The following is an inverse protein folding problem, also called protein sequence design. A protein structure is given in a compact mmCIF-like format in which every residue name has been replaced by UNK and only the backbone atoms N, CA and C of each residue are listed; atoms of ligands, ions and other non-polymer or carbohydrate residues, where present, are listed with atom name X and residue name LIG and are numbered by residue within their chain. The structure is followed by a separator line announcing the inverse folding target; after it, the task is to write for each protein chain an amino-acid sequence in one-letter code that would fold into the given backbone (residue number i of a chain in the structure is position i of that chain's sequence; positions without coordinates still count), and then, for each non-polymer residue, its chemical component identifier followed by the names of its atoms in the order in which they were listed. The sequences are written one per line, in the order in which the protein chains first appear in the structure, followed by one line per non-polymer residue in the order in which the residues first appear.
data_IF_803624941577
#
_entry.id   IF_803624941577
#
_cell.length_a   1.000
_cell.length_b   1.000
_cell.length_c   1.000
_cell.angle_alpha   90.00
_cell.angle_beta   90.00
_cell.angle_gamma   90.00
#
_symmetry.space_group_name_H-M   'P 1'
#
loop_
_entity.id
_entity.type
_entity.pdbx_description
1 polymer ?
#
# COMPACT_ATOMS: atom_id res chain seq x y z
N UNK A 1 0.15 5.90 -18.41
CA UNK A 1 -1.25 4.99 -17.79
C UNK A 1 -0.19 3.54 -17.14
N UNK A 2 -0.93 3.49 -15.78
CA UNK A 2 0.07 2.52 -15.16
C UNK A 2 -0.59 1.20 -15.34
N UNK A 3 0.34 0.46 -15.72
CA UNK A 3 -0.27 -0.68 -15.55
C UNK A 3 -0.22 -1.89 -14.64
N UNK A 4 -1.20 -3.03 -14.87
CA UNK A 4 -1.69 -3.47 -13.50
C UNK A 4 -1.57 -5.00 -13.98
N UNK A 5 -0.82 -5.89 -13.03
CA UNK A 5 -1.00 -7.18 -12.87
C UNK A 5 -1.41 -7.82 -11.82
N UNK A 6 -2.28 -8.72 -11.76
CA UNK A 6 -2.26 -9.82 -10.82
C UNK A 6 -0.98 -10.82 -10.15
N UNK A 7 -1.07 -10.16 -8.87
CA UNK A 7 -0.01 -10.66 -7.98
C UNK A 7 -0.26 -11.97 -7.19
N UNK A 8 0.37 -13.13 -6.99
CA UNK A 8 -0.06 -13.99 -6.57
C UNK A 8 1.05 -15.06 -6.01
N UNK A 9 0.41 -15.22 -4.51
CA UNK A 9 2.10 -16.60 -4.17
C UNK A 9 1.66 -17.61 -3.17
N UNK A 10 2.03 -18.39 -3.09
CA UNK A 10 1.49 -19.48 -2.07
C UNK A 10 3.10 -20.21 -1.32
N UNK A 11 2.55 -19.81 0.01
CA UNK A 11 3.58 -20.05 1.23
C UNK A 11 3.20 -21.40 1.76
N UNK A 12 3.69 -22.66 1.99
CA UNK A 12 3.93 -23.88 2.27
C UNK A 12 4.57 -24.32 3.73
N UNK A 13 5.08 -25.37 3.95
CA UNK A 13 6.28 -26.26 4.40
C UNK A 13 7.21 -26.26 3.32
N UNK A 14 6.99 -26.12 2.20
CA UNK A 14 8.35 -26.24 1.08
C UNK A 14 8.76 -25.05 0.64
N UNK A 15 7.96 -23.64 0.32
CA UNK A 15 8.36 -22.45 0.38
C UNK A 15 7.69 -21.52 1.51
N UNK A 16 8.11 -21.60 2.91
CA UNK A 16 7.88 -20.37 3.83
C UNK A 16 7.88 -19.40 3.17
N UNK A 17 8.78 -18.53 3.07
CA UNK A 17 9.07 -17.20 2.64
C UNK A 17 8.65 -16.88 0.60
N UNK A 18 8.46 -15.50 0.78
CA UNK A 18 8.72 -15.39 -0.39
C UNK A 18 8.91 -13.80 -0.36
N UNK A 19 10.20 -12.90 -1.55
CA UNK A 19 10.49 -11.98 -1.16
C UNK A 19 10.05 -11.14 -2.55
N UNK A 20 9.17 -9.63 -2.64
CA UNK A 20 9.16 -8.84 -3.49
C UNK A 20 10.16 -8.14 -3.37
N UNK A 21 10.98 -8.34 -4.85
CA UNK A 21 11.82 -7.57 -5.02
C UNK A 21 11.80 -6.83 -6.33
N UNK A 22 12.68 -5.83 -5.96
CA UNK A 22 12.63 -5.35 -8.24
C UNK A 22 14.13 -5.45 -9.08
N UNK A 23 15.38 -5.47 -7.96
CA UNK A 23 16.24 -5.60 -8.32
C UNK A 23 17.04 -7.11 -9.58
N UNK A 24 17.50 -6.88 -10.35
CA UNK A 24 17.98 -8.03 -11.40
C UNK A 24 18.85 -8.93 -9.93
N UNK A 25 18.73 -9.96 -9.70
CA UNK A 25 19.89 -11.03 -9.18
C UNK A 25 20.96 -10.73 -10.58
N UNK A 26 21.91 -10.04 -9.97
CA UNK A 26 22.79 -9.55 -11.11
C UNK A 26 23.35 -10.79 -12.15
N UNK A 27 22.69 -11.07 -13.11
CA UNK A 27 22.74 -11.79 -14.40
C UNK A 27 23.03 -11.11 -15.16
N UNK A 28 23.75 -11.05 -15.81
CA UNK A 28 24.30 -10.05 -17.58
C UNK A 28 23.65 -10.33 -19.23
N UNK A 29 22.31 -11.20 -18.73
CA UNK A 29 21.94 -11.27 -19.93
C UNK A 29 19.72 -11.14 -19.95
N UNK A 30 19.34 -9.79 -19.91
CA UNK A 30 19.00 -9.29 -21.26
C UNK A 30 18.49 -8.17 -20.74
N UNK A 31 18.73 -7.64 -21.31
CA UNK A 31 17.78 -6.05 -22.46
C UNK A 31 16.95 -5.74 -22.46
N UNK A 32 15.90 -6.04 -21.57
CA UNK A 32 14.14 -5.38 -21.07
C UNK A 32 13.88 -4.99 -19.72
N UNK A 33 14.94 -5.08 -18.73
CA UNK A 33 14.01 -4.92 -17.79
C UNK A 33 13.65 -3.45 -17.33
N UNK A 34 12.69 -3.40 -16.63
CA UNK A 34 11.72 -1.77 -16.41
C UNK A 34 13.00 -1.25 -15.62
N UNK A 35 14.14 -0.90 -16.06
CA UNK A 35 15.56 -0.13 -15.25
C UNK A 35 14.72 1.43 -15.14
N UNK A 36 13.93 1.61 -13.76
CA UNK A 36 13.38 2.71 -13.63
C UNK A 36 11.92 3.24 -13.67
N UNK A 37 11.13 1.89 -13.78
CA UNK A 37 9.38 2.10 -13.25
C UNK A 37 9.81 1.49 -11.90
N UNK A 38 8.78 2.76 -11.14
CA UNK A 38 8.36 2.80 -10.09
C UNK A 38 7.35 1.46 -9.86
N UNK A 39 7.24 0.66 -8.90
CA UNK A 39 6.61 -0.33 -8.68
C UNK A 39 5.96 -0.25 -7.32
N UNK A 40 4.61 -0.84 -7.40
CA UNK A 40 3.86 -0.88 -6.12
C UNK A 40 3.16 -2.31 -6.30
N UNK A 41 3.25 -3.08 -4.80
CA UNK A 41 2.84 -4.19 -4.69
C UNK A 41 1.29 -3.46 -3.82
N UNK A 42 0.44 -4.09 -3.84
CA UNK A 42 -1.34 -4.15 -3.02
C UNK A 42 -1.52 -5.07 -2.90
N UNK A 43 -1.68 -5.88 -1.48
CA UNK A 43 -1.90 -6.89 -1.50
C UNK A 43 -3.87 -6.92 -0.59
N UNK A 44 -4.02 -7.59 -1.17
CA UNK A 44 -5.65 -7.74 -1.52
C UNK A 44 -6.11 -8.23 0.02
N UNK A 45 -5.98 -9.86 0.14
CA UNK A 45 -6.27 -10.54 0.29
C UNK A 45 -5.26 -11.63 0.64
N UNK A 46 -5.12 -12.44 1.83
CA UNK A 46 -4.77 -14.23 1.93
C UNK A 46 -5.74 -14.98 2.47
N UNK A 47 -5.69 -16.57 1.97
CA UNK A 47 -6.88 -17.29 1.93
C UNK A 47 -5.51 -18.27 2.08
N UNK A 48 -6.33 -19.44 3.64
CA UNK A 48 -5.64 -20.54 3.60
C UNK A 48 -6.33 -21.59 2.39
N UNK A 49 -5.75 -22.73 2.04
CA UNK A 49 -6.12 -23.77 1.03
C UNK A 49 -6.47 -24.50 1.71
N UNK A 50 -7.19 -25.15 0.90
CA UNK A 50 -8.39 -26.57 1.40
C UNK A 50 -7.65 -27.86 1.72
N UNK A 51 -6.00 -27.68 1.68
CA UNK A 51 -5.71 -29.17 2.12
C UNK A 51 -4.73 -28.43 3.68
N UNK A 52 -4.99 -27.61 4.26
CA UNK A 52 -4.26 -27.22 5.05
C UNK A 52 -4.87 -27.98 6.28
N UNK A 53 -4.20 -28.52 7.51
CA UNK A 53 -4.74 -29.33 8.64
C UNK A 53 -5.66 -28.84 9.28
N UNK A 54 -6.42 -29.09 9.74
CA UNK A 54 -7.47 -28.67 10.56
C UNK A 54 -6.96 -28.81 11.71
N UNK A 55 -7.52 -27.33 12.43
CA UNK A 55 -6.94 -26.81 13.59
C UNK A 55 -5.47 -26.63 13.91
N UNK A 56 -4.88 -26.47 12.82
CA UNK A 56 -3.53 -25.92 12.67
C UNK A 56 -3.60 -24.59 12.22
N UNK A 57 -3.27 -23.62 13.15
CA UNK A 57 -3.21 -21.89 13.71
C UNK A 57 -1.77 -21.93 12.38
N UNK A 58 -2.62 -21.19 11.41
CA UNK A 58 -1.07 -20.34 10.00
C UNK A 58 -1.28 -18.94 10.16
N UNK A 59 -0.05 -18.53 10.23
CA UNK A 59 0.51 -17.25 10.78
C UNK A 59 1.08 -16.58 9.68
N UNK A 60 0.47 -15.45 9.18
CA UNK A 60 1.36 -14.88 7.82
C UNK A 60 2.32 -13.71 8.69
N UNK A 61 3.56 -13.16 7.98
CA UNK A 61 4.05 -12.41 8.33
C UNK A 61 4.31 -11.48 7.75
N UNK A 62 4.56 -10.01 7.33
CA UNK A 62 5.32 -9.26 6.29
C UNK A 62 6.42 -8.50 6.74
N UNK A 63 7.33 -8.32 6.11
CA UNK A 63 8.28 -7.48 6.54
C UNK A 63 8.61 -6.39 5.17
N UNK A 64 8.63 -5.46 5.76
CA UNK A 64 8.81 -4.28 4.42
C UNK A 64 9.55 -2.85 5.83
N UNK A 65 10.00 -2.25 4.64
CA UNK A 65 10.16 -0.68 4.89
C UNK A 65 9.59 0.08 5.65
N UNK A 66 9.39 0.49 7.01
CA UNK A 66 9.28 1.84 7.57
C UNK A 66 9.78 3.00 8.01
N UNK A 67 9.31 3.98 8.30
CA UNK A 67 9.54 5.08 8.25
C UNK A 67 11.19 5.56 9.68
N UNK A 68 11.29 4.32 9.85
CA UNK A 68 12.57 4.69 11.39
C UNK A 68 13.52 2.99 10.56
N UNK A 69 12.89 2.40 9.36
CA UNK A 69 13.79 1.07 9.24
C UNK A 69 12.71 -0.12 8.78
N UNK A 70 13.14 -1.06 8.86
CA UNK A 70 12.34 -2.40 8.66
C UNK A 70 11.49 -2.62 9.66
N UNK A 71 10.03 -3.44 8.97
CA UNK A 71 9.12 -3.57 10.14
C UNK A 71 8.60 -4.76 9.75
N UNK A 72 8.77 -5.86 10.56
CA UNK A 72 8.30 -7.32 10.99
C UNK A 72 6.79 -7.13 11.69
N UNK A 73 5.74 -7.46 11.01
CA UNK A 73 4.68 -7.70 11.78
C UNK A 73 3.72 -8.95 10.81
N UNK A 74 2.82 -9.68 12.48
CA UNK A 74 1.55 -10.44 11.76
C UNK A 74 0.57 -9.80 11.15
N UNK A 75 0.18 -10.12 9.95
CA UNK A 75 -0.74 -9.50 9.14
C UNK A 75 -1.82 -10.43 8.69
N UNK A 76 -1.57 -12.30 8.99
CA UNK A 76 -3.21 -12.75 9.07
C UNK A 76 -2.84 -14.00 9.85
N UNK A 77 -4.06 -14.47 10.90
CA UNK A 77 -3.76 -15.40 11.53
C UNK A 77 -5.24 -16.29 10.64
N UNK A 78 -4.82 -17.26 10.34
CA UNK A 78 -5.80 -18.48 9.31
C UNK A 78 -5.88 -19.52 10.19
N UNK A 79 -7.10 -20.37 9.92
CA UNK A 79 -7.13 -21.47 10.97
C UNK A 79 -8.50 -21.96 10.17
N UNK A 80 -8.04 -23.25 9.58
CA UNK A 80 -9.28 -24.10 9.23
C UNK A 80 -10.50 -24.64 10.43
N UNK A 81 -11.94 -23.45 9.73
CA UNK A 81 -13.11 -23.87 10.36
C UNK A 81 -13.41 -22.74 11.30
N UNK A 82 -12.67 -21.80 11.18
CA UNK A 82 -12.43 -20.58 12.28
C UNK A 82 -12.38 -19.17 11.06
N UNK A 83 -11.20 -19.37 10.49
CA UNK A 83 -10.74 -17.85 9.93
C UNK A 83 -10.02 -18.64 8.40
N UNK A 84 -10.77 -18.79 7.63
CA UNK A 84 -9.94 -19.56 6.27
C UNK A 84 -9.36 -18.55 4.94
N UNK A 85 -10.27 -16.86 5.37
CA UNK A 85 -9.44 -16.04 4.34
C UNK A 85 -9.64 -14.56 5.70
N UNK A 86 -9.26 -14.24 4.93
CA UNK A 86 -9.01 -12.52 5.41
C UNK A 86 -8.33 -11.19 4.27
N UNK A 87 -9.19 -10.00 4.65
CA UNK A 87 -9.05 -9.23 3.69
C UNK A 87 -8.18 -8.45 4.26
N UNK A 88 -6.61 -7.96 3.71
CA UNK A 88 -5.97 -7.03 3.91
C UNK A 88 -5.76 -5.65 3.47
N UNK A 89 -5.82 -5.25 2.33
CA UNK A 89 -5.74 -3.93 1.67
C UNK A 89 -4.38 -3.65 1.99
N UNK A 90 -3.66 -4.01 2.18
CA UNK A 90 -2.21 -3.58 2.48
C UNK A 90 -1.34 -3.09 1.16
N UNK A 91 -0.84 -1.71 1.04
CA UNK A 91 0.08 -0.68 -0.40
C UNK A 91 1.54 -1.04 0.18
N UNK A 92 2.72 -1.63 -0.47
CA UNK A 92 3.78 -1.53 -0.15
C UNK A 92 4.52 -1.02 -1.45
N UNK A 93 4.87 0.46 -1.36
CA UNK A 93 5.09 1.16 -2.78
C UNK A 93 6.87 0.48 -2.37
N UNK A 94 7.14 0.81 -1.97
CA UNK A 94 8.68 0.02 -1.50
C UNK A 94 9.46 -0.75 -1.35
N UNK A 95 9.96 -1.50 -2.72
CA UNK A 95 11.21 -3.03 -2.02
C UNK A 95 11.91 -3.32 -1.20
N UNK A 96 12.53 -3.91 -0.83
CA UNK A 96 11.94 -5.44 -0.35
C UNK A 96 10.72 -5.63 0.04
N UNK A 97 9.62 -6.31 -0.01
CA UNK A 97 8.54 -6.86 0.56
C UNK A 97 8.79 -8.22 1.03
N UNK A 98 8.78 -8.79 2.43
CA UNK A 98 9.02 -10.18 2.60
C UNK A 98 7.29 -10.77 3.20
N UNK A 99 6.91 -11.90 2.69
CA UNK A 99 6.08 -12.23 3.39
C UNK A 99 6.82 -13.74 4.08
N UNK A 100 6.16 -13.87 4.99
CA UNK A 100 6.76 -15.53 5.78
C UNK A 100 5.52 -15.84 6.26
N UNK A 101 5.40 -17.48 6.34
CA UNK A 101 4.57 -18.41 6.76
C UNK A 101 5.70 -18.64 8.61
N UNK A 102 5.23 -17.89 9.36
CA UNK A 102 6.23 -18.10 10.25
C UNK A 102 5.43 -19.29 11.58
N UNK A 103 4.51 -19.37 10.99
CA UNK A 103 3.68 -20.82 12.09
C UNK A 103 2.97 -21.39 10.91
N UNK A 104 2.77 -22.83 11.49
CA UNK A 104 1.25 -23.90 10.30
C UNK A 104 2.16 -23.89 9.13
N UNK A 105 1.75 -24.95 8.58
CA UNK A 105 2.26 -25.45 7.60
C UNK A 105 1.65 -25.41 5.99
N UNK A 106 0.57 -24.53 6.14
CA UNK A 106 -0.02 -23.61 4.88
C UNK A 106 -0.80 -24.59 4.06
N UNK A 107 -1.13 -24.64 2.59
CA UNK A 107 -0.97 -23.46 2.04
C UNK A 107 -1.32 -22.59 2.38
N UNK A 108 -1.15 -21.29 2.46
CA UNK A 108 -1.76 -19.89 2.48
C UNK A 108 -0.86 -18.98 1.24
N UNK A 109 -2.42 -18.76 0.03
CA UNK A 109 -2.46 -18.27 -0.94
C UNK A 109 -2.50 -16.55 -0.55
N UNK A 110 -1.15 -15.76 -1.05
CA UNK A 110 -1.56 -14.27 -0.88
C UNK A 110 -2.17 -14.19 -1.94
N UNK A 111 -2.94 -12.80 -2.54
CA UNK A 111 -3.58 -12.27 -3.62
C UNK A 111 -3.32 -11.00 -3.37
N UNK A 112 -3.04 -10.34 -4.60
CA UNK A 112 -3.07 -8.71 -5.02
C UNK A 112 -2.65 -8.53 -6.40
N UNK A 113 -2.28 -7.37 -6.34
CA UNK A 113 -1.70 -6.22 -7.62
C UNK A 113 0.02 -5.56 -7.36
N UNK A 114 0.48 -6.18 -8.69
CA UNK A 114 1.36 -5.24 -9.04
C UNK A 114 1.33 -4.10 -9.78
N UNK A 115 1.36 -2.71 -9.66
CA UNK A 115 1.14 -1.57 -10.01
C UNK A 115 2.68 -1.30 -10.86
N UNK A 116 2.83 -1.11 -11.75
CA UNK A 116 4.05 -0.20 -12.57
C UNK A 116 3.77 1.23 -13.52
N UNK A 117 3.90 2.26 -13.27
CA UNK A 117 4.01 3.40 -12.77
C UNK A 117 5.05 3.86 -13.92
N UNK A 118 4.72 3.55 -15.29
CA UNK A 118 5.10 4.18 -16.50
C UNK A 118 5.40 5.53 -16.26
N UNK A 119 6.73 5.97 -15.68
CA UNK A 119 6.95 7.09 -16.12
C UNK A 119 6.76 7.86 -17.22
N UNK A 120 6.07 8.36 -18.44
CA UNK A 120 5.85 8.78 -19.12
C UNK A 120 7.05 9.91 -19.40
N UNK A 121 8.09 9.46 -19.84
CA UNK A 121 9.40 10.41 -20.33
C UNK A 121 8.53 11.74 -20.98
N UNK A 122 8.40 12.81 -19.89
CA UNK A 122 7.66 13.84 -20.47
C UNK A 122 8.63 15.42 -20.47
N UNK A 123 10.19 14.33 -20.49
CA UNK A 123 11.19 15.33 -21.11
C UNK A 123 11.52 15.45 -22.28
N UNK A 124 11.33 16.56 -22.48
CA UNK A 124 12.21 17.49 -23.28
C UNK A 124 12.12 17.55 -24.56
N UNK A 125 11.12 17.99 -25.39
CA UNK A 125 11.69 18.99 -26.64
C UNK A 125 11.29 19.90 -26.66
N UNK A 126 12.04 20.48 -25.56
CA UNK A 126 12.57 22.07 -25.18
C UNK A 126 14.26 21.79 -24.90
N UNK A 127 14.73 22.87 -26.06
CA UNK A 127 15.82 23.21 -26.39
C UNK A 127 16.89 22.53 -27.64
N UNK A 128 16.51 22.82 -29.06
CA UNK A 128 17.58 23.70 -29.06
C UNK A 128 17.80 24.68 -30.05
N UNK A 129 18.03 25.71 -30.46
CA UNK A 129 18.09 27.37 -30.90
C UNK A 129 18.16 26.82 -31.95
N UNK A 130 17.82 27.78 -33.32
CA UNK A 130 17.92 28.50 -34.60
C UNK A 130 16.77 29.97 -35.06
N UNK A 131 17.04 30.96 -33.71
CA UNK A 131 16.30 32.01 -34.06
C UNK A 131 17.54 32.70 -35.17
N UNK A 132 17.10 32.40 -35.96
CA UNK A 132 18.04 33.52 -37.35
C UNK A 132 17.82 35.19 -37.31
N UNK A 133 19.06 35.65 -36.71
CA UNK A 133 18.77 37.06 -37.06
C UNK A 133 18.95 37.74 -38.24
N UNK A 134 17.82 38.02 -38.83
CA UNK A 134 17.82 39.07 -40.07
C UNK A 134 18.02 40.41 -39.69
N UNK A 135 18.56 40.78 -40.17
CA UNK A 135 18.60 42.78 -39.29
C UNK A 135 17.89 42.92 -40.60
N UNK A 136 16.46 43.65 -40.07
CA UNK A 136 16.09 44.88 -40.92
C UNK A 136 15.74 45.96 -40.06
N UNK A 137 16.98 47.22 -39.93
CA UNK A 137 16.41 48.39 -40.07
C UNK A 137 15.56 49.14 -40.93
N UNK A 138 14.44 49.98 -40.43
CA UNK A 138 14.67 51.37 -40.52
C UNK A 138 13.29 52.14 -39.68
N UNK A 139 14.19 52.85 -38.96
CA UNK A 139 13.52 54.27 -39.13
C UNK A 139 12.21 54.46 -38.17
N UNK A 140 12.29 55.07 -37.44
CA UNK A 140 11.61 56.70 -36.99
C UNK A 140 10.14 56.20 -36.18
N UNK A 141 10.38 56.86 -34.91
CA UNK A 141 9.27 58.25 -34.88
C UNK A 141 9.09 58.12 -33.09
N UNK A 142 9.14 59.37 -32.61
CA UNK A 142 8.89 59.61 -31.12
C UNK A 142 7.61 59.91 -30.79
N UNK A 143 8.02 59.74 -29.25
CA UNK A 143 6.58 60.89 -28.07
C UNK A 143 6.08 59.28 -27.46
N UNK A 144 6.39 59.54 -26.08
CA UNK A 144 6.40 60.19 -24.98
C UNK A 144 5.37 60.39 -24.22
N UNK A 145 5.39 60.77 -23.19
CA UNK A 145 3.97 60.95 -21.79
C UNK A 145 3.80 59.73 -21.49
N UNK A 146 4.55 59.26 -20.12
CA UNK A 146 4.28 59.31 -18.56
C UNK A 146 2.45 59.21 -18.20
N UNK A 147 2.37 58.37 -17.28
CA UNK A 147 2.13 58.68 -15.71
C UNK A 147 1.30 57.10 -14.99
N UNK A 148 1.58 56.73 -14.14
CA UNK A 148 0.91 56.90 -12.41
C UNK A 148 0.23 56.14 -11.80
N UNK A 149 0.12 56.17 -11.14
CA UNK A 149 -0.51 55.25 -9.97
C UNK A 149 -0.71 54.53 -9.89
N UNK A 150 -0.32 53.62 -8.72
CA UNK A 150 -0.91 53.35 -7.47
C UNK A 150 -2.28 53.31 -7.25
N UNK A 151 -2.78 52.10 -6.36
CA UNK A 151 -2.20 51.80 -4.97
C UNK A 151 -3.63 50.92 -4.61
N UNK A 152 -3.03 50.02 -3.31
CA UNK A 152 -4.28 49.56 -2.26
C UNK A 152 -5.07 48.79 -2.03
N UNK A 153 -4.71 47.97 -1.20
CA UNK A 153 -5.24 47.56 0.32
C UNK A 153 -6.64 46.52 0.38
N UNK A 154 -5.93 44.90 0.29
CA UNK A 154 -6.05 44.38 1.30
C UNK A 154 -7.23 44.61 2.20
N UNK A 155 -7.64 43.07 3.37
CA UNK A 155 -8.42 42.03 3.84
C UNK A 155 -9.30 42.46 5.00
N UNK A 156 -10.50 41.88 5.00
CA UNK A 156 -11.08 41.49 6.13
C UNK A 156 -11.77 40.23 6.31
N UNK A 157 -11.15 39.76 7.20
CA UNK A 157 -11.16 38.50 8.39
C UNK A 157 -12.84 38.82 9.16
N UNK A 158 -12.44 37.24 9.40
CA UNK A 158 -13.16 36.90 10.44
C UNK A 158 -14.04 35.91 10.85
N UNK A 159 -14.37 34.99 11.35
CA UNK A 159 -14.07 34.02 12.29
C UNK A 159 -15.25 34.43 13.65
N UNK A 160 -16.54 33.18 13.38
CA UNK A 160 -16.74 32.75 14.98
C UNK A 160 -17.12 31.18 14.57
N UNK A 161 -16.93 30.04 15.43
CA UNK A 161 -16.83 30.13 16.71
C UNK A 161 -16.31 28.78 17.27
N UNK A 162 -15.50 28.60 17.70
CA UNK A 162 -15.82 26.83 18.65
C UNK A 162 -16.12 27.29 20.12
N UNK A 163 -16.65 25.92 20.00
CA UNK A 163 -17.42 25.38 21.65
C UNK A 163 -18.74 24.40 21.68
N UNK A 164 -18.25 23.42 21.99
CA UNK A 164 -17.65 22.58 23.31
C UNK A 164 -18.12 21.67 23.19
N UNK A 165 -17.01 20.19 23.88
CA UNK A 165 -17.23 18.88 24.05
C UNK A 165 -18.19 18.78 25.94
N UNK A 166 -17.23 18.00 26.33
CA UNK A 166 -18.47 16.22 25.82
C UNK A 166 -18.90 15.89 27.16
N UNK A 167 -19.73 15.13 27.56
CA UNK A 167 -19.99 14.29 28.96
C UNK A 167 -20.99 13.10 28.40
N UNK A 168 -20.29 11.48 28.23
CA UNK A 168 -19.18 10.70 29.33
C UNK A 168 -21.01 10.21 30.32
N UNK A 169 -21.48 8.78 30.04
CA UNK A 169 -21.09 7.75 30.96
C UNK A 169 -22.28 6.17 30.44
N UNK A 170 -21.41 4.80 30.94
CA UNK A 170 -21.26 3.76 31.72
C UNK A 170 -22.97 3.35 31.73
N UNK A 171 -22.87 2.29 30.87
CA UNK A 171 -22.95 1.00 32.20
C UNK A 171 -22.00 -0.46 31.72
N UNK A 172 -21.24 -1.14 32.63
CA UNK A 172 -21.14 -2.66 32.15
C UNK A 172 -22.31 -3.07 33.60
N UNK A 173 -22.76 -4.21 33.02
CA UNK A 173 -23.18 -5.33 33.74
C UNK A 173 -22.89 -7.06 33.24
N UNK A 174 -22.43 -7.88 33.96
CA UNK A 174 -21.84 -8.98 34.24
C UNK A 174 -22.90 -9.68 34.48
N UNK A 175 -23.30 -10.93 33.47
CA UNK A 175 -23.54 -12.07 34.52
C UNK A 175 -23.05 -13.45 33.75
N UNK A 176 -22.78 -14.14 35.46
CA UNK A 176 -22.50 -15.15 35.07
C UNK A 176 -23.13 -16.31 35.81
N UNK A 177 -23.19 -17.44 35.21
CA UNK A 177 -23.44 -18.84 35.60
C UNK A 177 -25.15 -19.08 36.22
N UNK A 178 -25.40 -20.13 35.00
CA UNK A 178 -26.55 -21.01 35.83
C UNK A 178 -25.71 -22.54 34.61
N UNK A 179 -25.53 -23.30 35.50
CA UNK A 179 -26.20 -24.86 35.23
C UNK A 179 -24.95 -25.65 34.05
N UNK A 180 -24.54 -26.19 34.36
CA UNK A 180 -24.22 -27.49 34.11
C UNK A 180 -25.15 -28.36 34.80
N UNK A 181 -25.72 -29.19 33.98
CA UNK A 181 -26.54 -30.56 34.59
C UNK A 181 -26.36 -31.49 33.76
N UNK A 182 -25.68 -32.82 34.32
CA UNK A 182 -25.96 -34.27 33.58
C UNK A 182 -25.44 -34.93 32.55
N UNK A 183 -23.91 -35.17 32.69
CA UNK A 183 -23.37 -36.19 32.21
C UNK A 183 -24.17 -37.64 33.01
N UNK A 184 -25.02 -38.43 33.38
CA UNK A 184 -24.66 -39.54 33.53
C UNK A 184 -26.28 -40.40 32.89
N UNK A 185 -25.18 -41.41 31.77
CA UNK A 185 -25.85 -42.29 31.17
C UNK A 185 -25.30 -43.24 30.75
N UNK A 186 -23.73 -43.75 31.19
CA UNK A 186 -23.58 -45.10 30.36
C UNK A 186 -23.96 -45.93 31.47
N UNK A 187 -24.66 -47.11 31.03
CA UNK A 187 -24.63 -48.36 31.19
C UNK A 187 -25.92 -49.80 30.78
N UNK A 188 -25.54 -50.30 29.75
CA UNK A 188 -25.65 -51.29 29.49
C UNK A 188 -27.29 -51.76 29.38
N UNK A 189 -27.77 -52.31 27.99
CA UNK A 189 -28.07 -53.50 27.93
C UNK A 189 -27.39 -53.79 25.75
#
# INVERSE_FOLDING_TARGET
MAEEYLYGVTLDSAKTSEVWDHEPKNDESDSNQHFGVEQKLIIKMALLGPEAKPGELNVLQVEAMGLKGPIKIPIALLEMGKTSQIILDLSFPDPPVTFTLIKGSGPVHIVGHNLLATHIEEFEDMEDDEVEVDNLDDEDDEKDAEDEDEEDDEPKKKKNKVGGAPKNKNQVNKNQNQNQNQKKNKSWH
#
